data_IF_417401316052
#
_entry.id   IF_417401316052
#
_cell.length_a   1.000
_cell.length_b   1.000
_cell.length_c   1.000
_cell.angle_alpha   90.00
_cell.angle_beta   90.00
_cell.angle_gamma   90.00
#
_symmetry.space_group_name_H-M   'P 1'
#
loop_
_entity.id
_entity.type
_entity.pdbx_description
1 polymer ?
#
# COMPACT_ATOMS: atom_id res chain seq x y z
N UNK A 1 17.49 -37.72 -27.06
CA UNK A 1 16.16 -38.27 -27.08
C UNK A 1 16.08 -39.57 -28.14
N UNK A 2 15.52 -40.86 -26.94
CA UNK A 2 15.13 -41.94 -27.61
C UNK A 2 14.30 -42.10 -28.75
N UNK A 3 15.05 -43.35 -29.89
CA UNK A 3 13.72 -43.51 -31.09
C UNK A 3 12.43 -43.74 -30.31
N UNK A 4 11.65 -43.45 -31.36
CA UNK A 4 9.81 -43.11 -30.68
C UNK A 4 9.68 -44.83 -31.23
N UNK A 5 8.66 -44.97 -30.27
CA UNK A 5 7.99 -46.36 -30.52
C UNK A 5 9.39 -47.09 -28.96
N UNK A 6 10.16 -47.08 -29.07
CA UNK A 6 11.33 -47.80 -28.28
C UNK A 6 11.09 -47.84 -27.01
N UNK A 7 10.86 -48.95 -26.07
CA UNK A 7 10.65 -48.71 -24.30
C UNK A 7 11.60 -47.55 -23.47
N UNK A 8 12.42 -47.14 -24.09
CA UNK A 8 13.23 -46.09 -23.55
C UNK A 8 12.50 -45.09 -23.91
N UNK A 9 11.98 -45.13 -25.12
CA UNK A 9 11.78 -43.66 -25.19
C UNK A 9 10.04 -43.39 -24.37
N UNK A 10 8.89 -44.43 -24.17
CA UNK A 10 8.19 -44.60 -23.03
C UNK A 10 8.84 -44.51 -21.59
N UNK A 11 9.45 -44.47 -21.30
CA UNK A 11 10.69 -44.20 -20.02
C UNK A 11 11.14 -42.87 -19.81
N UNK A 12 11.45 -42.69 -21.13
CA UNK A 12 12.22 -41.08 -20.95
C UNK A 12 10.86 -39.78 -21.13
N UNK A 13 9.38 -40.10 -21.81
CA UNK A 13 8.82 -39.40 -21.55
C UNK A 13 7.90 -39.67 -20.17
N UNK A 14 7.88 -40.39 -19.56
CA UNK A 14 7.48 -40.95 -18.54
C UNK A 14 7.92 -39.62 -17.43
N UNK A 15 9.36 -40.05 -17.36
CA UNK A 15 10.46 -39.48 -16.43
C UNK A 15 10.39 -37.55 -16.93
N UNK A 16 10.18 -37.36 -17.95
CA UNK A 16 10.41 -35.84 -18.62
C UNK A 16 9.08 -35.54 -17.96
N UNK A 17 7.50 -35.82 -18.05
CA UNK A 17 6.48 -35.43 -17.63
C UNK A 17 6.47 -35.37 -16.21
N UNK A 18 7.20 -36.49 -15.23
CA UNK A 18 7.54 -36.36 -13.34
C UNK A 18 8.10 -35.28 -13.80
N UNK A 19 8.94 -34.94 -13.93
CA UNK A 19 9.95 -33.54 -13.92
C UNK A 19 9.45 -32.34 -14.10
N UNK A 20 8.73 -32.28 -15.52
CA UNK A 20 8.08 -30.94 -15.80
C UNK A 20 7.01 -30.83 -14.36
N UNK A 21 6.20 -32.00 -14.09
CA UNK A 21 5.21 -31.65 -12.92
C UNK A 21 5.92 -31.26 -11.35
N UNK A 22 7.06 -31.62 -11.20
CA UNK A 22 7.54 -31.37 -10.22
C UNK A 22 7.81 -29.93 -10.20
N UNK A 23 8.79 -29.60 -11.05
CA UNK A 23 9.05 -28.01 -11.34
C UNK A 23 7.66 -27.15 -11.07
N UNK A 24 6.28 -27.45 -11.62
CA UNK A 24 5.51 -26.71 -11.70
C UNK A 24 5.22 -26.94 -9.84
N UNK A 25 4.86 -27.95 -8.98
CA UNK A 25 4.63 -27.80 -7.94
C UNK A 25 5.56 -27.15 -7.05
N UNK A 26 6.61 -27.01 -7.18
CA UNK A 26 8.19 -26.29 -7.11
C UNK A 26 7.70 -24.88 -7.15
N UNK A 27 7.67 -24.47 -7.92
CA UNK A 27 7.41 -22.90 -8.18
C UNK A 27 6.18 -22.37 -7.40
N UNK A 28 4.78 -23.10 -7.79
CA UNK A 28 3.01 -23.25 -7.09
C UNK A 28 4.04 -22.92 -5.06
N UNK A 29 4.53 -24.10 -4.39
CA UNK A 29 4.95 -23.55 -3.56
C UNK A 29 5.82 -22.88 -3.03
N UNK A 30 6.68 -22.51 -3.62
CA UNK A 30 7.87 -21.28 -3.73
C UNK A 30 7.03 -19.69 -3.42
N UNK A 31 5.52 -19.58 -4.43
CA UNK A 31 4.73 -18.50 -4.31
C UNK A 31 3.91 -18.81 -2.96
N UNK A 32 3.47 -19.64 -2.63
CA UNK A 32 2.48 -19.97 -1.41
C UNK A 32 3.31 -19.21 -0.68
N UNK A 33 4.61 -19.81 -0.31
CA UNK A 33 5.83 -19.25 0.41
C UNK A 33 6.14 -17.93 0.70
N UNK A 34 6.40 -17.38 -0.56
CA UNK A 34 6.64 -15.86 -0.48
C UNK A 34 5.42 -15.35 0.00
N UNK A 35 4.31 -15.18 -0.13
CA UNK A 35 2.74 -15.06 0.12
C UNK A 35 2.85 -14.71 1.42
N UNK A 36 2.97 -16.10 2.31
CA UNK A 36 3.15 -16.02 3.82
C UNK A 36 3.93 -15.37 4.46
N UNK A 37 4.91 -15.00 3.78
CA UNK A 37 5.89 -14.30 4.67
C UNK A 37 5.70 -12.41 4.81
N UNK A 38 4.61 -11.89 3.52
CA UNK A 38 3.68 -10.67 3.52
C UNK A 38 2.56 -10.59 4.45
N UNK A 39 2.42 -11.90 4.96
CA UNK A 39 0.71 -11.63 5.82
C UNK A 39 0.94 -11.83 7.57
N UNK A 40 0.22 -11.35 8.42
CA UNK A 40 0.26 -11.51 9.77
C UNK A 40 -0.26 -13.10 10.43
N UNK A 41 0.32 -13.93 9.65
CA UNK A 41 -0.09 -15.37 10.36
C UNK A 41 0.89 -16.32 10.27
N UNK A 42 0.98 -17.72 11.14
CA UNK A 42 1.84 -18.17 11.42
C UNK A 42 1.06 -19.66 10.86
N UNK A 43 0.65 -19.66 10.12
CA UNK A 43 -0.37 -21.02 9.36
C UNK A 43 0.43 -21.11 8.51
N UNK A 44 1.09 -22.89 8.71
CA UNK A 44 1.55 -23.50 7.66
C UNK A 44 0.53 -24.30 6.47
N UNK A 45 -0.72 -23.97 6.93
CA UNK A 45 -1.90 -24.82 5.66
C UNK A 45 -1.87 -23.81 4.58
N UNK A 46 -1.10 -24.63 3.63
CA UNK A 46 -1.80 -23.83 2.06
C UNK A 46 -2.71 -22.92 1.58
N UNK A 47 -3.87 -23.84 2.11
CA UNK A 47 -5.05 -23.41 2.19
C UNK A 47 -5.66 -22.31 2.83
N UNK A 48 -5.40 -22.15 4.24
CA UNK A 48 -5.15 -21.36 5.27
C UNK A 48 -4.22 -19.75 4.57
N UNK A 49 -3.10 -20.16 4.71
CA UNK A 49 -2.62 -18.69 3.70
C UNK A 49 -3.24 -18.04 2.91
N UNK A 50 -3.59 -18.93 1.67
CA UNK A 50 -4.18 -18.20 0.69
C UNK A 50 -5.96 -17.82 1.11
N UNK A 51 -6.50 -18.22 1.53
CA UNK A 51 -7.35 -17.21 2.69
C UNK A 51 -7.08 -16.19 3.56
N UNK A 52 -6.48 -16.41 4.19
CA UNK A 52 -5.68 -15.40 4.79
C UNK A 52 -5.31 -14.13 4.19
N UNK A 53 -4.56 -14.62 2.74
CA UNK A 53 -3.97 -13.85 1.83
C UNK A 53 -5.36 -12.79 0.97
N UNK A 54 -6.48 -13.28 1.44
CA UNK A 54 -7.33 -12.65 0.19
C UNK A 54 -8.24 -11.51 0.85
N UNK A 55 -8.27 -12.24 2.45
CA UNK A 55 -8.78 -11.38 3.03
C UNK A 55 -7.80 -10.54 4.29
N UNK A 56 -6.39 -10.34 3.91
CA UNK A 56 -5.47 -9.11 4.12
C UNK A 56 -5.76 -8.42 2.82
N UNK A 57 -5.17 -8.68 1.72
CA UNK A 57 -5.08 -7.82 0.69
C UNK A 57 -7.04 -7.17 0.60
N UNK A 58 -7.81 -7.06 1.06
CA UNK A 58 -9.38 -6.50 0.92
C UNK A 58 -9.42 -5.38 1.98
N UNK A 59 -8.38 -6.22 3.51
CA UNK A 59 -8.18 -5.43 4.28
C UNK A 59 -7.21 -4.07 4.30
N UNK A 60 -6.28 -4.21 3.42
CA UNK A 60 -5.32 -3.38 3.01
C UNK A 60 -5.79 -2.07 2.19
N UNK A 61 -7.18 -2.75 1.36
CA UNK A 61 -7.72 -1.33 -0.01
C UNK A 61 -8.34 -0.61 1.08
N UNK A 62 -9.65 -1.45 2.30
CA UNK A 62 -10.34 -0.71 3.06
C UNK A 62 -9.61 0.17 3.80
N UNK A 63 -8.07 -0.02 4.52
CA UNK A 63 -7.38 0.76 5.23
C UNK A 63 -7.04 1.86 4.33
N UNK A 64 -6.16 1.20 3.15
CA UNK A 64 -5.95 2.45 2.26
C UNK A 64 -6.94 3.44 2.04
N UNK A 65 -8.28 3.17 1.55
CA UNK A 65 -9.37 4.35 1.43
C UNK A 65 -9.70 4.93 2.85
N UNK A 66 -9.69 4.42 3.79
CA UNK A 66 -9.88 4.91 4.98
C UNK A 66 -8.88 5.94 5.71
N UNK A 67 -7.51 5.91 5.55
CA UNK A 67 -6.34 6.67 5.23
C UNK A 67 -6.40 7.85 4.52
N UNK A 68 -6.39 7.85 3.11
CA UNK A 68 -7.17 8.75 2.13
C UNK A 68 -7.88 9.76 2.62
N UNK A 69 -9.30 9.42 3.30
CA UNK A 69 -10.54 9.52 3.71
C UNK A 69 -9.91 10.65 5.17
N UNK A 70 -9.01 10.23 5.87
CA UNK A 70 -8.71 10.86 6.87
C UNK A 70 -7.47 12.15 6.66
N UNK A 71 -6.35 11.26 5.57
CA UNK A 71 -5.32 12.63 5.19
C UNK A 71 -6.50 14.00 4.60
N UNK A 72 -7.62 13.67 3.69
CA UNK A 72 -8.49 14.33 3.20
C UNK A 72 -8.80 15.15 4.32
N UNK A 73 -9.52 15.00 5.26
CA UNK A 73 -10.22 16.13 6.35
C UNK A 73 -9.34 16.17 6.95
N UNK A 74 -8.30 16.36 7.31
CA UNK A 74 -6.64 16.35 8.08
C UNK A 74 -6.24 17.89 7.17
N UNK A 75 -6.47 17.97 6.33
CA UNK A 75 -5.35 18.54 4.91
C UNK A 75 -6.89 19.72 5.00
N UNK A 76 -8.21 19.47 5.15
CA UNK A 76 -9.00 20.60 4.68
C UNK A 76 -9.02 21.10 5.69
N UNK A 77 -9.10 20.76 6.91
CA UNK A 77 -9.19 21.28 8.15
C UNK A 77 -8.00 22.42 8.21
N UNK A 78 -6.39 22.11 8.02
CA UNK A 78 -5.84 22.60 8.06
C UNK A 78 -5.68 23.49 7.00
N UNK A 79 -5.82 23.74 6.18
CA UNK A 79 -5.91 24.94 5.07
C UNK A 79 -6.74 25.67 5.27
N UNK A 80 -8.07 25.10 6.05
CA UNK A 80 -9.17 26.16 6.51
C UNK A 80 -8.61 27.06 7.86
N UNK A 81 -7.62 26.43 8.71
CA UNK A 81 -6.99 26.98 9.93
C UNK A 81 -5.93 28.18 9.41
N UNK A 82 -5.11 27.85 8.45
CA UNK A 82 -3.63 28.30 7.59
C UNK A 82 -4.79 29.84 7.09
N UNK A 83 -5.94 29.39 6.71
CA UNK A 83 -6.66 30.57 5.71
C UNK A 83 -7.29 31.96 7.25
N UNK A 84 -7.71 31.18 8.26
CA UNK A 84 -8.01 31.65 9.41
C UNK A 84 -7.15 32.64 9.85
N UNK A 85 -5.81 31.84 10.08
CA UNK A 85 -5.06 32.88 10.94
C UNK A 85 -4.11 33.85 9.93
N UNK A 86 -4.44 33.84 8.47
CA UNK A 86 -3.81 34.39 7.53
C UNK A 86 -4.70 35.66 7.39
N UNK A 87 -5.99 35.34 7.60
CA UNK A 87 -6.67 36.34 7.50
C UNK A 87 -6.86 37.50 8.92
N UNK A 88 -6.40 36.73 10.41
CA UNK A 88 -6.47 37.77 11.50
C UNK A 88 -5.30 38.20 11.52
N UNK A 89 -3.95 37.74 11.00
CA UNK A 89 -3.13 38.33 10.51
C UNK A 89 -2.61 39.70 9.72
N UNK A 90 -3.88 39.72 8.61
CA UNK A 90 -3.76 40.75 7.41
C UNK A 90 -4.40 42.01 8.22
N UNK A 91 -5.63 41.64 9.27
CA UNK A 91 -6.15 42.56 9.97
C UNK A 91 -5.38 43.17 11.05
N UNK A 92 -4.57 42.83 11.61
CA UNK A 92 -3.37 42.97 13.05
C UNK A 92 -2.57 43.52 12.26
N UNK A 93 -1.91 43.32 10.94
CA UNK A 93 -1.50 44.42 10.39
C UNK A 93 -1.49 45.65 9.62
N UNK A 94 -3.05 45.89 9.17
CA UNK A 94 -4.14 46.69 9.04
C UNK A 94 -3.93 47.93 10.35
N UNK A 95 -4.39 47.30 11.34
CA UNK A 95 -4.42 47.92 12.47
C UNK A 95 -3.41 48.19 12.85
N UNK A 96 -2.32 47.68 13.05
CA UNK A 96 -1.49 47.84 13.56
C UNK A 96 -0.30 49.51 12.80
N UNK A 97 -0.67 49.32 11.40
CA UNK A 97 -0.28 50.39 10.62
C UNK A 97 -1.12 51.72 10.91
N UNK A 98 -2.65 51.64 11.04
CA UNK A 98 -3.53 52.63 11.17
C UNK A 98 -2.70 53.28 12.56
N UNK A 99 -2.26 52.41 14.02
CA UNK A 99 -1.95 53.19 14.96
C UNK A 99 -0.46 53.92 14.77
N UNK A 100 0.31 53.14 14.18
CA UNK A 100 1.63 52.97 13.69
C UNK A 100 1.45 54.89 13.09
N UNK A 101 0.43 55.25 12.20
CA UNK A 101 0.59 56.68 11.72
C UNK A 101 -0.15 57.71 12.05
N UNK A 102 -1.15 57.38 13.16
CA UNK A 102 -1.53 58.12 14.33
C UNK A 102 -0.61 58.77 15.06
N UNK A 103 -0.02 57.32 15.92
CA UNK A 103 1.38 58.10 16.57
C UNK A 103 2.12 58.97 15.95
N UNK A 104 2.30 59.06 14.83
CA UNK A 104 3.49 59.47 13.74
C UNK A 104 2.57 61.21 13.74
N UNK A 105 1.40 61.13 13.76
CA UNK A 105 0.47 62.38 14.00
C UNK A 105 0.81 63.12 15.19
N UNK A 106 0.36 62.88 16.39
CA UNK A 106 0.70 63.53 17.77
C UNK A 106 1.96 63.39 17.65
N UNK A 107 3.07 62.86 17.48
CA UNK A 107 4.44 63.39 17.27
C UNK A 107 4.79 64.70 16.86
N UNK A 108 4.19 65.44 16.24
CA UNK A 108 4.30 66.27 14.89
C UNK A 108 3.66 67.87 16.02
#
# INVERSE_FOLDING_TARGET
KPAAGTPEWTTWRKLNHKEVEKRRREAINTGINQLKELLPTKDENKSQIIKTAVEYIKKLKENENSNIEKWTLEKLITDQAVNELANSNEKLKLELEKVYREVEHWKK
#
